data_IF_426583041272
#
_entry.id   IF_426583041272
#
_cell.length_a   1.000
_cell.length_b   1.000
_cell.length_c   1.000
_cell.angle_alpha   90.00
_cell.angle_beta   90.00
_cell.angle_gamma   90.00
#
_symmetry.space_group_name_H-M   'P 1'
#
loop_
_entity.id
_entity.type
_entity.pdbx_description
1 polymer ?
#
# COMPACT_ATOMS: atom_id res chain seq x y z
N UNK A 1 28.13 9.39 11.92
CA UNK A 1 26.74 9.05 12.18
C UNK A 1 25.92 10.13 11.79
N UNK A 2 24.65 9.37 11.12
CA UNK A 2 23.70 10.02 10.19
C UNK A 2 23.33 11.16 11.01
N UNK A 3 23.42 12.96 10.55
CA UNK A 3 22.46 13.46 11.36
C UNK A 3 21.07 13.23 11.10
N UNK A 4 20.24 13.65 12.33
CA UNK A 4 18.54 13.16 12.31
C UNK A 4 18.28 14.27 10.95
N UNK A 5 16.77 13.11 10.12
CA UNK A 5 16.73 13.97 9.53
C UNK A 5 15.96 15.34 9.70
N UNK A 6 15.66 16.68 9.07
CA UNK A 6 14.99 17.81 9.63
C UNK A 6 13.54 17.52 9.60
N UNK A 7 12.40 17.61 10.71
CA UNK A 7 11.34 17.53 10.75
C UNK A 7 10.76 18.49 9.51
N UNK A 8 9.63 18.58 9.19
CA UNK A 8 8.89 19.49 8.33
C UNK A 8 8.78 21.31 8.92
N UNK A 9 8.53 21.38 10.35
CA UNK A 9 8.57 22.24 11.09
C UNK A 9 9.77 22.85 10.75
N UNK A 10 10.73 22.65 11.09
CA UNK A 10 12.37 22.92 10.95
C UNK A 10 12.57 23.17 9.33
N UNK A 11 11.64 22.98 8.09
CA UNK A 11 11.77 23.16 6.83
C UNK A 11 10.97 24.26 6.70
N UNK A 12 10.53 24.59 7.58
CA UNK A 12 9.25 26.06 7.42
C UNK A 12 7.63 26.17 7.61
N UNK A 13 7.49 24.43 7.19
CA UNK A 13 6.23 24.25 6.85
C UNK A 13 5.02 24.64 8.63
N UNK A 14 4.07 25.30 8.37
CA UNK A 14 3.23 25.58 9.78
C UNK A 14 2.35 24.57 10.41
N UNK A 15 1.75 24.63 11.54
CA UNK A 15 1.35 23.36 11.92
C UNK A 15 -0.22 22.91 11.02
N UNK A 16 -0.66 24.07 10.02
CA UNK A 16 -1.47 23.91 9.60
C UNK A 16 -1.47 23.51 8.21
N UNK A 17 -0.49 23.21 7.77
CA UNK A 17 -0.52 22.70 6.78
C UNK A 17 0.26 21.41 6.36
N UNK A 18 0.75 21.10 7.66
CA UNK A 18 1.21 20.11 8.24
C UNK A 18 -0.37 18.80 8.62
N UNK A 19 -1.58 19.59 9.00
CA UNK A 19 -2.48 19.05 9.50
C UNK A 19 -2.98 18.18 7.61
N UNK A 20 -2.74 17.12 7.96
CA UNK A 20 -2.85 15.55 6.68
C UNK A 20 -4.87 15.68 7.13
N UNK A 21 -5.30 16.20 5.93
CA UNK A 21 -6.67 16.09 6.09
C UNK A 21 -7.14 15.17 5.20
N UNK A 22 -7.81 13.52 5.25
CA UNK A 22 -8.54 12.78 4.46
C UNK A 22 -9.03 13.53 3.65
N UNK A 23 -9.20 13.40 2.44
CA UNK A 23 -10.07 14.05 1.30
C UNK A 23 -10.58 12.37 0.83
N UNK A 24 -12.61 13.46 0.90
CA UNK A 24 -13.44 11.87 1.09
C UNK A 24 -13.55 11.41 -0.56
N UNK A 25 -12.85 12.21 -1.24
CA UNK A 25 -12.33 11.52 -2.88
C UNK A 25 -11.36 10.48 -2.92
N UNK A 26 -11.02 10.33 -2.13
CA UNK A 26 -9.58 9.36 -1.97
C UNK A 26 -10.38 8.09 -1.52
N UNK A 27 -9.84 7.29 -2.33
CA UNK A 27 -9.88 5.55 -2.44
C UNK A 27 -9.38 5.04 -1.11
N UNK A 28 -8.33 5.94 -0.27
CA UNK A 28 -7.87 5.29 1.11
C UNK A 28 -7.36 6.63 1.29
N UNK A 29 -7.51 6.48 3.08
CA UNK A 29 -6.82 7.57 3.69
C UNK A 29 -5.60 7.08 3.47
N UNK A 30 -4.68 7.67 2.59
CA UNK A 30 -3.18 7.38 3.02
C UNK A 30 -2.78 7.36 4.18
N UNK A 31 -1.74 7.06 4.62
CA UNK A 31 -0.67 6.92 5.60
C UNK A 31 0.55 6.74 5.31
N UNK A 32 2.02 7.17 5.04
CA UNK A 32 3.12 6.88 4.94
C UNK A 32 3.42 5.54 6.23
N UNK A 33 4.81 5.70 5.60
CA UNK A 33 5.78 4.91 6.56
C UNK A 33 5.76 3.40 6.01
N UNK A 34 6.32 2.15 6.10
CA UNK A 34 6.61 0.73 6.50
C UNK A 34 4.78 0.02 7.31
N UNK A 35 5.12 0.68 8.12
CA UNK A 35 3.72 0.35 9.24
C UNK A 35 2.44 0.04 8.69
N UNK A 36 2.11 1.43 7.53
CA UNK A 36 1.33 1.87 7.10
C UNK A 36 0.99 0.36 5.88
N UNK A 37 1.99 0.37 4.77
CA UNK A 37 2.63 -0.22 4.09
C UNK A 37 2.01 -1.76 4.55
N UNK A 38 3.04 -2.54 5.33
CA UNK A 38 2.88 -3.94 5.59
C UNK A 38 1.14 -4.07 6.42
N UNK A 39 0.17 -2.84 6.72
CA UNK A 39 -0.75 -3.14 7.15
C UNK A 39 -1.94 -3.41 5.91
N UNK A 40 -1.10 -2.29 4.60
CA UNK A 40 -1.87 -2.54 3.73
C UNK A 40 -1.42 -3.53 3.09
N UNK A 41 -0.76 -4.34 2.49
CA UNK A 41 -0.11 -5.44 2.20
C UNK A 41 -0.90 -6.85 2.87
N UNK A 42 -1.26 -7.09 3.95
CA UNK A 42 -1.74 -8.08 4.73
C UNK A 42 -3.19 -7.96 4.46
N UNK A 43 -3.57 -6.59 4.86
CA UNK A 43 -5.66 -6.28 4.23
C UNK A 43 -5.50 -6.81 2.30
N UNK A 44 -5.13 -6.23 1.84
CA UNK A 44 -5.16 -6.60 0.16
C UNK A 44 -4.81 -8.44 -0.17
N UNK A 45 -3.80 -8.82 0.57
CA UNK A 45 -3.68 -10.19 0.24
C UNK A 45 -4.86 -10.72 0.86
N UNK A 46 -5.35 -11.02 2.15
CA UNK A 46 -6.71 -11.52 2.44
C UNK A 46 -7.31 -11.30 2.16
N UNK A 47 -7.85 -10.14 1.43
CA UNK A 47 -9.34 -9.92 0.75
C UNK A 47 -9.91 -9.93 -0.43
N UNK A 48 -8.83 -9.44 -1.11
CA UNK A 48 -9.21 -8.72 -2.69
C UNK A 48 -7.81 -9.42 -3.70
N UNK A 49 -6.95 -9.63 -3.36
CA UNK A 49 -5.65 -11.03 -4.19
C UNK A 49 -6.62 -11.70 -5.00
N UNK A 50 -7.39 -12.39 -4.77
CA UNK A 50 -8.18 -13.82 -4.86
C UNK A 50 -9.31 -12.82 -6.30
N UNK A 51 -9.47 -11.70 -6.43
CA UNK A 51 -10.07 -11.35 -7.52
C UNK A 51 -9.41 -9.84 -8.32
N UNK A 52 -7.99 -9.63 -7.82
CA UNK A 52 -7.35 -8.75 -8.84
C UNK A 52 -7.63 -8.54 -10.08
N UNK A 53 -7.23 -10.09 -11.10
CA UNK A 53 -7.27 -10.04 -12.48
C UNK A 53 -8.78 -9.03 -13.15
N UNK A 54 -9.94 -9.27 -12.33
CA UNK A 54 -11.13 -8.88 -12.98
C UNK A 54 -11.09 -7.80 -12.14
N UNK A 55 -10.75 -7.06 -11.04
CA UNK A 55 -10.81 -5.48 -10.42
C UNK A 55 -10.02 -4.81 -10.57
N UNK A 56 -9.28 -5.00 -10.89
CA UNK A 56 -7.81 -3.77 -11.46
C UNK A 56 -8.45 -2.76 -12.44
N UNK A 57 -9.62 -3.09 -13.21
CA UNK A 57 -9.98 -1.92 -14.01
C UNK A 57 -10.91 -0.98 -13.26
N UNK A 58 -11.35 -1.50 -12.16
CA UNK A 58 -12.35 -0.37 -11.38
C UNK A 58 -11.96 0.77 -11.01
N UNK A 59 -12.74 1.63 -10.46
CA UNK A 59 -12.96 3.02 -10.26
C UNK A 59 -12.77 3.34 -8.61
N UNK A 60 -13.54 3.00 -8.51
CA UNK A 60 -14.38 2.98 -6.84
C UNK A 60 -13.98 1.90 -6.11
N UNK A 61 -13.65 2.50 -4.72
CA UNK A 61 -13.15 1.65 -3.97
C UNK A 61 -11.63 1.44 -3.47
N UNK A 62 -11.62 0.93 -2.26
CA UNK A 62 -9.87 0.58 -2.03
C UNK A 62 -9.46 -0.94 -2.77
N UNK A 63 -10.34 -1.73 -2.94
CA UNK A 63 -9.69 -3.01 -3.59
C UNK A 63 -10.14 -3.51 -4.69
N UNK A 64 -10.57 -2.59 -5.46
CA UNK A 64 -10.28 -3.17 -6.83
C UNK A 64 -8.73 -3.10 -7.71
N UNK A 65 -8.08 -2.63 -6.50
CA UNK A 65 -6.11 -2.76 -6.79
C UNK A 65 -5.58 -2.66 -5.70
N UNK A 66 -4.57 -3.28 -5.64
CA UNK A 66 -3.70 -3.38 -4.27
C UNK A 66 -3.34 -1.70 -3.39
N UNK A 67 -3.60 -0.54 -4.30
CA UNK A 67 -2.68 0.52 -4.32
C UNK A 67 -1.63 0.40 -3.50
N UNK A 68 -0.42 -0.62 -3.30
CA UNK A 68 0.74 -0.07 -2.82
C UNK A 68 1.92 0.90 -3.51
N UNK A 69 1.24 1.34 -4.56
CA UNK A 69 1.85 2.55 -5.12
C UNK A 69 2.74 3.71 -4.66
N UNK A 70 2.46 4.19 -3.62
CA UNK A 70 2.75 5.41 -3.05
C UNK A 70 3.66 5.12 -1.81
N UNK A 71 3.70 3.24 -1.58
CA UNK A 71 4.31 2.87 -0.56
C UNK A 71 5.41 2.02 -0.88
N UNK A 72 5.39 1.93 -2.24
CA UNK A 72 6.36 0.77 -3.44
C UNK A 72 7.54 2.41 -4.00
N UNK A 73 6.58 3.68 -4.36
CA UNK A 73 7.66 4.52 -4.37
C UNK A 73 8.57 5.08 -3.60
N UNK A 74 8.19 5.30 -2.57
CA UNK A 74 8.82 5.79 -1.51
C UNK A 74 9.49 4.50 -0.43
N UNK A 75 9.74 3.47 -0.80
CA UNK A 75 10.44 2.21 -0.69
C UNK A 75 9.77 1.42 0.76
N UNK A 76 8.72 2.14 1.09
CA UNK A 76 7.85 1.50 2.54
C UNK A 76 7.62 0.22 2.66
N UNK A 77 7.46 -0.21 1.76
CA UNK A 77 7.27 -1.67 0.87
C UNK A 77 7.90 -2.35 -0.32
N UNK A 78 9.05 -3.43 -0.03
CA UNK A 78 9.78 -3.82 -0.90
C UNK A 78 8.68 -4.83 -2.28
N UNK A 79 9.29 -4.68 -3.33
CA UNK A 79 8.62 -5.49 -4.23
C UNK A 79 9.30 -7.14 -4.08
N UNK A 80 10.70 -7.09 -3.63
CA UNK A 80 10.72 -8.61 -2.96
C UNK A 80 9.46 -9.06 -2.49
N UNK A 81 8.79 -8.28 -1.00
CA UNK A 81 8.11 -8.69 -0.17
C UNK A 81 7.10 -8.64 -0.53
N UNK A 82 6.50 -8.06 -1.54
CA UNK A 82 4.65 -8.52 -2.27
C UNK A 82 5.02 -9.56 -2.82
N UNK A 83 6.65 -9.65 -4.03
CA UNK A 83 6.10 -11.07 -3.90
C UNK A 83 5.95 -12.58 -3.39
N UNK A 84 6.74 -12.50 -1.77
CA UNK A 84 6.84 -13.51 -1.34
C UNK A 84 5.64 -13.45 -0.59
N UNK A 85 5.02 -12.46 -0.31
CA UNK A 85 3.36 -12.58 0.60
C UNK A 85 2.09 -13.05 -0.66
N UNK A 86 2.82 -12.56 -1.83
CA UNK A 86 1.21 -13.83 -3.01
C UNK A 86 2.16 -14.59 -2.92
N UNK A 87 3.17 -15.58 -3.05
CA UNK A 87 3.58 -16.75 -2.84
C UNK A 87 2.90 -17.54 -1.53
N UNK A 88 2.67 -16.85 -0.54
CA UNK A 88 2.87 -17.43 0.59
C UNK A 88 0.66 -17.64 0.79
N UNK A 89 0.52 -16.64 -0.31
CA UNK A 89 -0.87 -16.30 -0.14
C UNK A 89 -1.19 -17.95 -1.71
N UNK A 90 -0.81 -17.74 -2.23
CA UNK A 90 -0.90 -18.65 -3.36
C UNK A 90 -0.79 -20.35 -2.35
N UNK A 91 0.33 -20.65 -1.81
CA UNK A 91 0.90 -21.76 -1.36
C UNK A 91 -0.38 -22.40 -0.44
N UNK A 92 -1.00 -20.94 0.21
CA UNK A 92 -2.18 -21.17 1.72
C UNK A 92 -3.48 -21.27 1.00
N UNK A 93 -3.61 -21.71 -0.07
CA UNK A 93 -4.59 -21.24 -1.42
C UNK A 93 -4.73 -22.42 -2.61
N UNK A 94 -3.66 -23.23 -2.11
CA UNK A 94 -3.76 -24.17 -3.73
C UNK A 94 -3.31 -24.07 -4.84
N UNK A 95 -2.51 -22.92 -4.43
CA UNK A 95 -1.55 -22.54 -6.12
C UNK A 95 -1.59 -21.43 -6.73
N UNK A 96 -0.93 -21.29 -7.61
CA UNK A 96 -1.36 -19.86 -8.41
C UNK A 96 -2.69 -20.29 -9.20
N UNK A 97 -3.35 -18.76 -9.49
CA UNK A 97 -4.49 -19.05 -9.98
C UNK A 97 -4.51 -17.71 -10.97
N UNK A 98 -5.20 -17.45 -11.93
CA UNK A 98 -5.55 -16.47 -13.07
C UNK A 98 -6.02 -15.01 -12.38
N UNK A 99 -5.70 -14.95 -10.71
CA UNK A 99 -5.87 -14.06 -10.24
C UNK A 99 -4.52 -13.62 -9.35
N UNK A 100 -3.32 -14.40 -9.56
CA UNK A 100 -1.95 -14.15 -8.89
C UNK A 100 -0.58 -14.51 -9.88
N UNK A 101 -1.04 -14.98 -11.09
CA UNK A 101 0.03 -15.36 -12.26
C UNK A 101 0.04 -13.89 -12.68
N UNK A 102 1.60 -12.82 -12.86
CA UNK A 102 2.00 -11.72 -13.80
C UNK A 102 3.20 -11.71 -12.71
#
# INVERSE_FOLDING_TARGET
ALKSTPSLQKLGFTEQELEIKADSRGVLPFAGGEKAALARLDHFTNTALKTYKNTRNGLIGADYSSKYSPWLANGCVSPRMVYWKTREYEDSHGGQTVHTYW
#
